data_IF_474090401087
#
_entry.id   IF_474090401087
#
_cell.length_a   1.000
_cell.length_b   1.000
_cell.length_c   1.000
_cell.angle_alpha   90.00
_cell.angle_beta   90.00
_cell.angle_gamma   90.00
#
_symmetry.space_group_name_H-M   'P 1'
#
loop_
_entity.id
_entity.type
_entity.pdbx_description
1 polymer ?
#
# COMPACT_ATOMS: atom_id res chain seq x y z
N UNK A 1 2.76 7.56 -30.96
CA UNK A 1 1.37 7.99 -29.92
C UNK A 1 1.78 6.93 -28.42
N UNK A 2 2.12 7.59 -27.70
CA UNK A 2 2.35 6.94 -25.95
C UNK A 2 1.45 6.52 -25.92
N UNK A 3 0.97 5.19 -25.58
CA UNK A 3 -0.04 4.68 -24.81
C UNK A 3 0.18 4.68 -23.41
N UNK A 4 -0.27 5.78 -23.15
CA UNK A 4 -0.34 6.03 -21.19
C UNK A 4 -1.32 4.66 -20.82
N UNK A 5 -0.51 3.46 -20.05
CA UNK A 5 -1.38 2.48 -19.70
C UNK A 5 -1.83 3.25 -18.29
N UNK A 6 -2.92 4.03 -18.05
CA UNK A 6 -3.25 4.64 -16.88
C UNK A 6 -3.66 2.68 -15.92
N UNK A 7 -3.08 3.00 -14.72
CA UNK A 7 -3.20 1.96 -14.01
C UNK A 7 -4.11 2.48 -13.31
N UNK A 8 -5.28 2.51 -12.79
CA UNK A 8 -6.61 3.06 -11.93
C UNK A 8 -7.27 2.01 -10.96
N UNK A 9 -7.45 2.45 -9.97
CA UNK A 9 -7.55 1.57 -8.35
C UNK A 9 -8.46 0.81 -8.67
N UNK A 10 -9.62 0.53 -9.81
CA UNK A 10 -10.05 -0.66 -10.12
C UNK A 10 -9.43 -1.79 -10.87
N UNK A 11 -8.38 -1.82 -11.03
CA UNK A 11 -7.40 -2.66 -11.93
C UNK A 11 -6.29 -2.80 -11.48
N UNK A 12 -5.92 -2.25 -10.09
CA UNK A 12 -4.95 -2.48 -9.24
C UNK A 12 -4.15 -3.85 -9.01
N UNK A 13 -5.22 -4.63 -8.53
CA UNK A 13 -5.10 -6.28 -8.33
C UNK A 13 -4.91 -6.62 -9.12
N UNK A 14 -5.31 -6.84 -10.48
CA UNK A 14 -5.55 -7.34 -11.34
C UNK A 14 -4.37 -7.27 -12.38
N UNK A 15 -4.12 -5.86 -12.36
CA UNK A 15 -2.39 -5.51 -12.78
C UNK A 15 -1.15 -5.69 -12.36
N UNK A 16 -1.31 -5.73 -10.81
CA UNK A 16 -0.34 -5.70 -9.97
C UNK A 16 0.07 -6.84 -9.43
N UNK A 17 -0.78 -8.13 -9.50
CA UNK A 17 -0.71 -9.27 -8.63
C UNK A 17 -0.60 -10.42 -9.67
N UNK A 18 0.34 -10.41 -10.90
CA UNK A 18 0.48 -11.39 -12.22
C UNK A 18 1.51 -12.07 -11.50
N UNK A 19 2.14 -12.40 -10.77
CA UNK A 19 2.99 -13.40 -10.24
C UNK A 19 2.37 -13.55 -8.79
N UNK A 20 1.14 -13.80 -8.12
CA UNK A 20 1.04 -14.00 -6.44
C UNK A 20 1.86 -15.34 -6.07
N UNK A 21 2.14 -16.46 -7.32
CA UNK A 21 3.13 -17.59 -6.54
C UNK A 21 3.98 -17.01 -6.05
N UNK A 22 5.14 -16.18 -6.31
CA UNK A 22 6.49 -15.30 -6.13
C UNK A 22 6.40 -14.24 -4.77
N UNK A 23 4.98 -13.62 -5.05
CA UNK A 23 4.58 -12.64 -3.73
C UNK A 23 4.42 -13.46 -2.51
N UNK A 24 3.73 -14.95 -2.77
CA UNK A 24 3.46 -15.52 -1.53
C UNK A 24 4.70 -16.27 -0.71
N UNK A 25 5.68 -16.07 -1.25
CA UNK A 25 7.35 -16.65 -0.74
C UNK A 25 7.75 -15.07 -0.19
N UNK A 26 6.97 -14.09 -0.79
CA UNK A 26 8.29 -12.94 0.43
C UNK A 26 7.55 -12.77 1.80
N UNK A 27 8.71 -12.41 2.89
CA UNK A 27 8.56 -11.64 4.25
C UNK A 27 8.59 -10.47 4.28
N UNK A 28 8.88 -9.29 3.24
CA UNK A 28 9.32 -8.44 3.35
C UNK A 28 8.33 -7.62 2.17
N UNK A 29 7.28 -7.05 2.91
CA UNK A 29 6.93 -5.75 1.73
C UNK A 29 6.95 -4.14 1.99
N UNK A 30 7.93 -3.47 1.42
CA UNK A 30 8.23 -1.91 1.16
C UNK A 30 6.74 -1.73 0.56
N UNK A 31 5.53 -1.04 1.15
CA UNK A 31 4.22 -0.59 0.92
C UNK A 31 4.45 1.30 1.28
N UNK A 32 4.91 2.06 -0.46
CA UNK A 32 5.00 3.04 -0.59
C UNK A 32 3.03 3.51 -1.32
N UNK A 33 2.36 4.46 -0.68
CA UNK A 33 1.18 4.73 -1.55
C UNK A 33 1.28 4.80 -3.20
N UNK A 34 0.74 5.18 -3.71
CA UNK A 34 0.73 5.36 -4.88
C UNK A 34 -0.91 5.40 -5.65
N UNK A 35 -0.75 6.00 -7.34
CA UNK A 35 -1.45 6.22 -7.49
C UNK A 35 -2.06 5.55 -9.33
N UNK A 36 -1.48 4.51 -9.42
CA UNK A 36 -0.64 3.97 -10.69
C UNK A 36 -0.06 5.49 -11.52
N UNK A 37 0.60 6.08 -11.50
CA UNK A 37 1.76 6.93 -11.60
C UNK A 37 3.10 6.50 -10.94
N UNK A 38 4.13 7.02 -11.55
CA UNK A 38 5.44 7.03 -10.80
C UNK A 38 5.31 8.11 -9.91
N UNK A 39 4.71 7.93 -9.05
CA UNK A 39 4.63 9.60 -7.72
C UNK A 39 3.89 8.84 -5.95
N UNK A 40 4.74 8.51 -5.32
CA UNK A 40 4.21 8.72 -4.40
C UNK A 40 2.98 9.88 -3.80
N UNK A 41 2.12 9.23 -3.19
CA UNK A 41 0.96 9.92 -2.50
C UNK A 41 1.02 10.02 -1.15
N UNK A 42 0.52 11.18 -0.88
CA UNK A 42 -0.17 11.55 0.81
C UNK A 42 -1.21 10.07 1.33
N UNK A 43 -0.55 10.27 2.44
CA UNK A 43 -1.68 9.58 3.03
C UNK A 43 -2.85 9.80 3.81
N UNK A 44 -2.38 11.27 4.50
CA UNK A 44 -3.04 12.65 5.06
C UNK A 44 -3.06 13.09 3.97
N UNK A 45 -4.92 14.43 4.22
CA UNK A 45 -5.15 15.72 3.79
C UNK A 45 -4.54 16.70 4.45
N UNK A 46 -3.63 16.59 5.46
CA UNK A 46 -3.25 17.18 6.09
C UNK A 46 -4.22 18.12 7.37
N UNK A 47 -5.57 17.60 7.24
CA UNK A 47 -6.67 17.80 7.89
C UNK A 47 -7.06 17.13 9.25
N UNK A 48 -6.42 15.99 8.36
CA UNK A 48 -6.83 14.33 9.30
C UNK A 48 -7.82 13.59 8.97
N UNK A 49 -7.89 13.85 7.86
CA UNK A 49 -8.48 12.59 7.07
C UNK A 49 -7.47 11.66 6.22
N UNK A 50 -7.91 10.34 5.10
CA UNK A 50 -6.96 10.18 4.32
C UNK A 50 -7.33 10.86 3.06
N UNK A 51 -6.62 10.75 1.96
CA UNK A 51 -6.57 11.35 0.62
C UNK A 51 -7.46 10.46 0.07
N UNK A 52 -8.25 10.73 -0.89
CA UNK A 52 -8.85 9.63 -2.27
C UNK A 52 -8.21 8.93 -2.44
N UNK A 53 -6.96 9.82 -3.01
CA UNK A 53 -5.54 8.65 -3.33
C UNK A 53 -5.37 7.36 -2.90
N UNK A 54 -5.29 8.06 -1.55
CA UNK A 54 -4.81 6.63 -0.01
C UNK A 54 -6.02 5.21 -0.48
N UNK A 55 -6.95 6.15 -0.23
CA UNK A 55 -8.29 5.48 0.17
C UNK A 55 -8.71 4.32 -1.27
N UNK A 56 -8.33 4.96 -2.25
CA UNK A 56 -8.54 4.29 -3.72
C UNK A 56 -7.58 2.84 -3.77
N UNK A 57 -6.27 3.07 -3.00
CA UNK A 57 -5.33 1.90 -2.66
C UNK A 57 -6.11 0.86 -1.63
N UNK A 58 -6.61 0.96 -0.77
CA UNK A 58 -6.77 -0.07 0.70
C UNK A 58 -7.20 -1.23 0.24
N UNK A 59 -7.90 -1.15 -1.00
CA UNK A 59 -8.23 -2.46 -1.35
C UNK A 59 -7.27 -3.31 -1.82
N UNK A 60 -6.57 -2.79 -2.74
CA UNK A 60 -5.16 -3.49 -3.52
C UNK A 60 -4.34 -3.86 -1.78
N UNK A 61 -4.27 -2.90 -0.62
CA UNK A 61 -3.51 -3.68 0.78
C UNK A 61 -3.70 -4.81 0.80
N UNK A 62 -5.31 -4.52 0.95
CA UNK A 62 -6.34 -5.74 1.55
C UNK A 62 -6.13 -6.78 0.75
N UNK A 63 -6.13 -6.72 -0.58
CA UNK A 63 -5.50 -7.86 -1.71
C UNK A 63 -4.31 -8.75 -1.53
N UNK A 64 -3.23 -7.45 -0.89
CA UNK A 64 -2.37 -8.43 -0.86
C UNK A 64 -1.91 -8.88 0.66
N UNK A 65 -2.58 -8.81 1.74
CA UNK A 65 -2.12 -9.39 2.58
C UNK A 65 -3.06 -10.72 2.66
N UNK A 66 -4.58 -10.43 2.07
CA UNK A 66 -5.33 -12.01 1.44
C UNK A 66 -4.66 -13.08 0.46
N UNK A 67 -3.50 -12.65 -0.27
CA UNK A 67 -2.94 -13.45 -0.44
C UNK A 67 -1.50 -14.02 -0.26
N UNK A 68 -0.70 -13.23 0.70
CA UNK A 68 -0.01 -13.68 1.71
C UNK A 68 -0.51 -14.57 2.56
N UNK A 69 -1.65 -14.50 3.03
CA UNK A 69 -2.51 -15.44 4.24
C UNK A 69 -2.46 -16.13 3.71
N UNK A 70 -3.08 -16.84 2.05
CA UNK A 70 -3.35 -17.75 1.62
C UNK A 70 -1.90 -18.56 0.95
N UNK A 71 -0.80 -17.90 1.06
CA UNK A 71 0.60 -18.44 0.33
C UNK A 71 0.56 -19.41 1.68
N UNK A 72 2.23 -20.08 1.13
CA UNK A 72 2.63 -20.87 2.03
C UNK A 72 3.50 -20.02 3.11
N UNK A 73 3.70 -19.35 3.31
CA UNK A 73 4.01 -17.89 4.27
C UNK A 73 5.22 -18.52 4.90
N UNK A 74 6.36 -18.37 4.27
CA UNK A 74 7.58 -18.74 4.87
C UNK A 74 8.16 -18.07 6.10
N UNK A 75 8.27 -19.00 7.29
CA UNK A 75 8.65 -18.50 8.31
C UNK A 75 7.50 -18.11 9.36
N UNK A 76 6.35 -17.84 8.83
CA UNK A 76 5.11 -17.48 9.54
C UNK A 76 5.56 -16.23 9.43
N UNK A 77 5.99 -14.98 8.79
CA UNK A 77 6.36 -13.91 9.47
C UNK A 77 6.54 -12.80 8.53
N UNK A 78 5.69 -11.71 8.58
CA UNK A 78 5.67 -10.69 6.87
C UNK A 78 5.84 -9.21 7.93
N UNK A 79 6.83 -8.43 7.32
CA UNK A 79 7.20 -7.45 7.38
C UNK A 79 6.69 -6.57 6.64
N UNK A 80 6.15 -5.65 7.17
CA UNK A 80 5.62 -4.43 6.15
C UNK A 80 5.80 -3.23 6.57
N UNK A 81 6.74 -2.36 5.55
CA UNK A 81 7.28 -1.09 5.82
C UNK A 81 6.86 -0.13 5.30
N UNK A 82 6.39 0.69 5.63
CA UNK A 82 5.63 1.89 5.40
C UNK A 82 6.95 2.96 4.67
N UNK A 83 6.80 2.90 3.20
CA UNK A 83 7.27 3.82 2.77
C UNK A 83 7.20 4.82 2.37
N UNK A 84 7.80 6.25 3.32
CA UNK A 84 7.40 7.60 2.69
C UNK A 84 8.37 8.16 2.87
N UNK A 85 9.23 8.95 1.68
CA UNK A 85 10.11 10.03 1.51
C UNK A 85 10.46 10.69 2.14
N UNK A 86 11.45 11.17 2.34
CA UNK A 86 11.69 12.50 2.65
C UNK A 86 11.66 13.65 1.63
N UNK A 87 11.19 15.03 2.30
CA UNK A 87 11.03 16.04 1.09
C UNK A 87 12.06 16.35 0.04
N UNK A 88 13.02 15.66 0.31
CA UNK A 88 14.06 15.94 -0.65
C UNK A 88 13.86 14.88 -1.73
N UNK A 89 13.20 13.65 -1.85
CA UNK A 89 12.68 12.65 -2.69
C UNK A 89 11.36 13.53 -3.59
N UNK A 90 10.66 12.17 -3.72
CA UNK A 90 9.07 12.22 -4.12
C UNK A 90 8.37 13.39 -3.19
N UNK A 91 8.83 13.75 -2.07
CA UNK A 91 7.99 14.36 -0.96
C UNK A 91 7.47 16.12 -1.70
N UNK A 92 6.13 16.47 -2.15
CA UNK A 92 5.69 17.50 -2.63
C UNK A 92 5.67 18.55 -1.87
N UNK A 93 5.95 19.79 -1.77
CA UNK A 93 5.71 20.84 -0.43
C UNK A 93 3.84 20.96 -0.01
N UNK A 94 3.20 20.17 -0.33
CA UNK A 94 1.86 20.33 -0.23
C UNK A 94 1.89 19.51 0.76
N UNK A 95 2.57 18.03 0.78
CA UNK A 95 2.94 16.79 1.25
C UNK A 95 2.73 17.44 3.24
N UNK A 96 1.84 16.60 4.19
CA UNK A 96 1.81 16.89 5.54
C UNK A 96 3.28 16.31 5.99
N UNK A 97 3.39 16.56 7.07
CA UNK A 97 4.66 15.99 7.93
C UNK A 97 4.59 14.52 7.64
N UNK A 98 5.57 14.00 7.09
CA UNK A 98 6.50 13.07 6.28
C UNK A 98 6.08 11.80 7.35
N UNK A 99 6.79 11.90 8.81
CA UNK A 99 6.89 11.30 9.63
C UNK A 99 5.48 11.13 10.35
N UNK A 100 4.60 12.43 10.56
CA UNK A 100 3.48 11.88 11.36
C UNK A 100 2.54 11.03 10.02
N UNK A 101 2.73 11.20 8.85
CA UNK A 101 1.79 10.13 8.11
C UNK A 101 2.35 9.34 7.44
N UNK A 102 3.47 8.84 7.88
CA UNK A 102 4.36 7.31 8.34
C UNK A 102 3.71 6.47 9.39
N UNK A 103 3.21 7.68 10.62
CA UNK A 103 2.87 6.21 12.03
C UNK A 103 1.18 6.33 11.59
N UNK A 104 0.52 7.24 10.44
CA UNK A 104 -0.63 7.10 9.93
C UNK A 104 -0.85 6.06 9.30
N UNK A 105 -0.43 5.85 8.36
CA UNK A 105 0.36 4.56 7.37
C UNK A 105 0.34 3.83 7.90
N UNK A 106 1.23 3.25 8.98
CA UNK A 106 1.84 2.48 10.05
C UNK A 106 0.42 1.46 10.34
N UNK A 107 -0.58 2.36 11.36
CA UNK A 107 -1.63 2.46 12.21
C UNK A 107 -2.43 1.47 11.23
N UNK A 108 -2.64 2.52 10.08
CA UNK A 108 -3.77 1.49 9.17
C UNK A 108 -3.66 0.16 8.74
N UNK A 109 -2.50 0.21 8.29
CA UNK A 109 -1.95 -1.58 7.67
C UNK A 109 -2.21 -2.32 8.63
N UNK A 110 -1.74 -1.77 10.34
CA UNK A 110 -2.16 -2.74 10.97
C UNK A 110 -3.67 -2.94 11.38
N UNK A 111 -4.11 -1.70 11.02
CA UNK A 111 -6.07 -2.38 10.78
C UNK A 111 -6.23 -3.14 9.99
N UNK A 112 -6.00 -2.81 9.07
CA UNK A 112 -6.53 -3.16 7.67
C UNK A 112 -5.76 -4.77 8.05
N UNK A 113 -4.76 -4.98 8.53
CA UNK A 113 -4.53 -6.50 8.81
C UNK A 113 -4.91 -7.60 9.77
N UNK A 114 -5.84 -6.76 10.73
CA UNK A 114 -6.31 -7.19 11.76
C UNK A 114 -7.55 -7.61 11.11
N UNK A 115 -8.09 -7.07 10.27
CA UNK A 115 -9.46 -6.90 9.28
C UNK A 115 -9.54 -7.89 8.82
N UNK A 116 -8.48 -8.69 8.04
CA UNK A 116 -8.15 -9.33 7.36
C UNK A 116 -8.11 -10.53 7.88
N UNK A 117 -7.61 -10.84 8.93
CA UNK A 117 -6.92 -12.37 9.85
C UNK A 117 -8.57 -12.32 10.29
N UNK A 118 -9.57 -11.39 10.85
CA UNK A 118 -10.23 -11.80 11.29
C UNK A 118 -11.49 -12.41 10.59
N UNK A 119 -11.29 -11.37 9.09
CA UNK A 119 -12.67 -12.06 8.54
C UNK A 119 -12.33 -13.94 7.68
N UNK A 120 -10.54 -14.05 7.84
CA UNK A 120 -10.48 -15.23 7.38
C UNK A 120 -10.44 -16.38 8.80
N UNK A 121 -10.35 -16.19 9.98
CA UNK A 121 -11.01 -16.79 11.13
C UNK A 121 -12.55 -17.58 11.30
#
# INVERSE_FOLDING_TARGET
PAIIKHLGPANYVDRLFEDVDTFQQCNLWHMRPFNGHHCQVAVTDGKGDFTPEYEDMRPFIRQAYTHWLNGPRPQNEFWVVPELGPKGGYGLSSFPNIWEDAIVLGKDLETIWNEVIGATS
#
